data_IF_330087584246
#
_entry.id   IF_330087584246
#
_cell.length_a   1.000
_cell.length_b   1.000
_cell.length_c   1.000
_cell.angle_alpha   90.00
_cell.angle_beta   90.00
_cell.angle_gamma   90.00
#
_symmetry.space_group_name_H-M   'P 1'
#
loop_
_entity.id
_entity.type
_entity.pdbx_description
1 polymer ?
#
# COMPACT_ATOMS: atom_id res chain seq x y z
N UNK A 1 51.38 -41.39 -20.27
CA UNK A 1 50.92 -40.70 -19.23
C UNK A 1 50.95 -39.45 -19.94
N UNK A 2 49.79 -38.99 -20.01
CA UNK A 2 49.37 -37.89 -20.77
C UNK A 2 48.94 -36.79 -19.90
N UNK A 3 49.59 -35.77 -19.41
CA UNK A 3 49.12 -34.83 -19.05
C UNK A 3 48.08 -33.98 -19.17
N UNK A 4 46.56 -34.03 -18.21
CA UNK A 4 45.76 -33.36 -18.54
C UNK A 4 46.36 -31.60 -18.31
N UNK A 5 46.08 -30.95 -19.10
CA UNK A 5 46.03 -29.55 -17.94
C UNK A 5 45.07 -28.63 -18.37
N UNK A 6 43.88 -28.76 -17.03
CA UNK A 6 43.00 -27.89 -16.90
C UNK A 6 43.10 -26.02 -17.26
N UNK A 7 42.77 -25.39 -17.91
CA UNK A 7 42.65 -24.04 -17.89
C UNK A 7 41.27 -23.79 -17.62
N UNK A 8 41.59 -23.20 -16.02
CA UNK A 8 40.10 -22.28 -15.67
C UNK A 8 40.76 -20.51 -16.19
N UNK A 9 39.20 -20.99 -16.96
CA UNK A 9 38.62 -19.73 -17.22
C UNK A 9 38.11 -18.56 -16.43
N UNK A 10 38.57 -17.72 -15.82
CA UNK A 10 38.01 -16.75 -15.02
C UNK A 10 37.12 -15.97 -15.74
N UNK A 11 35.83 -15.84 -15.55
CA UNK A 11 34.83 -15.02 -16.45
C UNK A 11 35.07 -13.63 -15.37
N UNK A 12 35.91 -12.65 -15.67
CA UNK A 12 35.39 -11.28 -15.40
C UNK A 12 34.03 -11.23 -15.90
N UNK A 13 32.97 -10.95 -14.71
CA UNK A 13 31.35 -10.25 -14.97
C UNK A 13 32.38 -8.79 -14.95
N UNK A 14 32.27 -7.82 -15.62
CA UNK A 14 32.32 -6.99 -15.46
C UNK A 14 31.96 -5.62 -14.75
N UNK A 15 32.08 -4.85 -14.05
CA UNK A 15 31.58 -4.07 -12.78
C UNK A 15 30.67 -3.51 -12.89
N UNK A 16 30.38 -3.38 -14.63
CA UNK A 16 29.65 -2.19 -15.10
C UNK A 16 28.05 -2.76 -14.84
N UNK A 17 28.14 -3.67 -14.41
CA UNK A 17 26.69 -4.64 -14.10
C UNK A 17 26.13 -4.29 -12.50
N UNK A 18 26.71 -3.91 -11.88
CA UNK A 18 26.61 -3.53 -10.60
C UNK A 18 26.06 -1.81 -10.11
N UNK A 19 26.46 -1.03 -11.36
CA UNK A 19 25.97 0.48 -11.09
C UNK A 19 24.20 0.77 -11.79
N UNK A 20 23.62 -0.73 -12.51
CA UNK A 20 22.59 -0.53 -13.09
C UNK A 20 20.97 -0.42 -12.28
N UNK A 21 21.57 -1.00 -10.90
CA UNK A 21 20.43 -1.00 -9.99
C UNK A 21 20.04 0.30 -9.35
N UNK A 22 21.09 1.05 -9.58
CA UNK A 22 20.15 2.50 -8.50
C UNK A 22 19.35 3.47 -9.27
N UNK A 23 19.69 3.60 -10.65
CA UNK A 23 19.02 4.50 -11.79
C UNK A 23 17.27 4.07 -11.98
N UNK A 24 17.08 2.91 -11.50
CA UNK A 24 15.59 2.80 -11.72
C UNK A 24 14.41 3.76 -11.14
N UNK A 25 14.96 4.09 -9.82
CA UNK A 25 14.08 5.22 -9.18
C UNK A 25 14.09 6.45 -9.58
N UNK A 26 15.19 6.78 -10.53
CA UNK A 26 15.56 8.27 -10.90
C UNK A 26 15.06 8.71 -11.71
N UNK A 27 13.85 7.86 -12.56
CA UNK A 27 12.98 8.09 -13.97
C UNK A 27 11.67 9.29 -13.48
N UNK A 28 11.73 10.41 -14.27
CA UNK A 28 11.34 11.26 -14.80
C UNK A 28 9.92 10.92 -14.10
N UNK A 29 8.83 11.79 -13.32
CA UNK A 29 7.36 11.11 -13.20
C UNK A 29 6.59 11.99 -14.36
N UNK A 30 6.27 10.78 -14.86
CA UNK A 30 5.13 11.38 -15.92
C UNK A 30 4.20 12.05 -15.35
N UNK A 31 3.89 13.15 -15.34
CA UNK A 31 2.86 14.17 -14.54
C UNK A 31 1.26 13.59 -14.65
N UNK A 32 1.12 12.50 -16.46
CA UNK A 32 -0.09 12.05 -16.75
C UNK A 32 -0.19 10.74 -15.92
N UNK A 33 0.47 10.61 -14.96
CA UNK A 33 0.01 9.03 -14.03
C UNK A 33 -0.38 9.54 -12.99
N UNK A 34 -1.08 10.42 -12.59
CA UNK A 34 -1.74 10.98 -11.50
C UNK A 34 -2.60 9.77 -11.01
N UNK A 35 -2.44 8.81 -9.75
CA UNK A 35 -3.06 8.44 -9.25
C UNK A 35 -3.70 9.20 -7.64
N UNK A 36 -4.48 9.67 -8.03
CA UNK A 36 -5.47 10.91 -6.80
C UNK A 36 -6.39 10.08 -6.40
N UNK A 37 -5.80 9.70 -4.62
CA UNK A 37 -6.37 8.45 -4.37
C UNK A 37 -6.70 9.04 -2.75
N UNK A 38 -7.14 8.77 -2.17
CA UNK A 38 -7.43 7.76 -0.47
C UNK A 38 -6.99 6.34 0.02
N UNK A 39 -6.34 6.19 0.78
CA UNK A 39 -5.90 4.94 1.10
C UNK A 39 -5.51 4.72 2.81
N UNK A 40 -5.62 3.99 3.28
CA UNK A 40 -5.33 3.40 4.63
C UNK A 40 -4.21 2.27 4.59
N UNK A 41 -3.09 2.00 5.34
CA UNK A 41 -2.33 1.30 5.10
C UNK A 41 -2.45 0.46 7.38
N UNK A 42 -2.63 -0.54 7.74
CA UNK A 42 -2.86 -0.87 8.88
C UNK A 42 -2.35 -2.66 9.25
N UNK A 43 -1.78 -2.83 10.59
CA UNK A 43 -1.05 -3.96 11.21
C UNK A 43 -2.71 -4.17 12.25
N UNK A 44 -2.49 -5.79 12.53
CA UNK A 44 -3.24 -6.05 13.21
C UNK A 44 -2.81 -6.94 13.68
N UNK A 45 -2.18 -6.45 15.23
CA UNK A 45 -1.14 -7.43 15.84
C UNK A 45 -1.81 -8.86 16.48
N UNK A 46 -3.30 -9.03 16.66
CA UNK A 46 -4.28 -9.81 17.35
C UNK A 46 -4.14 -10.88 15.85
N UNK A 47 -4.38 -10.98 14.72
CA UNK A 47 -4.23 -11.76 14.05
C UNK A 47 -2.94 -11.79 13.03
N UNK A 48 -2.35 -11.05 13.28
CA UNK A 48 -0.70 -10.99 12.79
C UNK A 48 -0.72 -10.54 11.15
N UNK A 49 -1.93 -9.59 10.79
CA UNK A 49 -2.46 -9.56 9.75
C UNK A 49 -2.33 -7.81 9.11
N UNK A 50 -1.55 -8.06 7.87
CA UNK A 50 -1.21 -6.69 6.98
C UNK A 50 -1.94 -6.22 6.31
N UNK A 51 -2.50 -4.77 6.11
CA UNK A 51 -3.33 -5.04 5.04
C UNK A 51 -3.67 -3.13 4.75
N UNK A 52 -3.74 -3.45 3.39
CA UNK A 52 -4.51 -1.50 2.74
C UNK A 52 -5.76 -2.16 1.93
N UNK A 53 -6.51 -0.90 1.99
CA UNK A 53 -7.74 -0.39 1.61
C UNK A 53 -7.36 0.88 1.00
N UNK A 54 -8.02 0.93 -0.62
CA UNK A 54 -7.37 2.27 -1.54
C UNK A 54 -8.68 2.61 -2.58
N UNK A 55 -9.36 3.49 -2.32
CA UNK A 55 -10.45 3.80 -3.86
C UNK A 55 -9.68 5.33 -4.29
N UNK A 56 -10.13 5.60 -5.53
CA UNK A 56 -9.65 6.44 -6.07
C UNK A 56 -10.80 6.56 -7.75
N UNK A 57 -10.85 7.83 -8.32
CA UNK A 57 -11.35 8.20 -9.50
C UNK A 57 -10.29 7.79 -10.42
N UNK A 58 -9.67 6.33 -10.95
CA UNK A 58 -8.50 6.23 -11.49
C UNK A 58 -8.63 4.83 -11.51
N UNK A 59 -8.77 4.37 -12.86
CA UNK A 59 -9.11 2.50 -13.54
C UNK A 59 -7.93 1.70 -12.46
N UNK A 60 -8.29 0.59 -11.72
CA UNK A 60 -7.89 -0.62 -11.38
C UNK A 60 -6.77 0.00 -10.39
N UNK A 61 -7.40 1.07 -9.27
CA UNK A 61 -5.99 1.74 -8.16
C UNK A 61 -5.18 0.77 -7.92
N UNK A 62 -5.76 -0.36 -7.65
CA UNK A 62 -5.11 -1.18 -6.60
C UNK A 62 -4.10 -2.40 -7.19
N UNK A 63 -4.17 -2.28 -8.53
CA UNK A 63 -2.23 -2.29 -9.08
C UNK A 63 -1.18 -1.91 -9.10
N UNK A 64 -1.66 -0.57 -8.42
CA UNK A 64 -0.73 0.74 -8.77
C UNK A 64 -0.47 1.00 -7.21
N UNK A 65 -1.44 1.03 -6.30
CA UNK A 65 -1.17 1.64 -4.86
C UNK A 65 -0.81 0.47 -4.04
N UNK A 66 -1.14 -0.60 -3.80
CA UNK A 66 -1.29 -1.78 -2.79
C UNK A 66 0.20 -2.88 -2.27
N UNK A 67 0.40 -2.67 -1.79
CA UNK A 67 2.03 -3.15 -1.81
C UNK A 67 2.05 -4.27 -0.33
N UNK A 68 1.73 -5.81 0.27
CA UNK A 68 1.79 -5.58 1.15
C UNK A 68 2.64 -7.52 1.30
N UNK A 69 3.78 -7.61 2.54
CA UNK A 69 4.00 -8.83 2.60
C UNK A 69 4.23 -9.62 3.64
N UNK A 70 3.85 -10.86 4.28
CA UNK A 70 3.23 -11.12 5.46
C UNK A 70 4.96 -11.54 6.60
N UNK A 71 4.49 -11.20 7.82
CA UNK A 71 5.54 -10.48 8.31
C UNK A 71 6.89 -9.54 8.02
N UNK A 72 6.62 -8.42 7.42
CA UNK A 72 7.75 -7.43 6.66
C UNK A 72 6.81 -6.47 6.90
N UNK A 73 5.20 -6.20 6.01
CA UNK A 73 5.02 -4.86 6.36
C UNK A 73 3.72 -4.44 5.09
N UNK A 74 3.22 -3.53 4.87
CA UNK A 74 1.92 -3.01 3.86
C UNK A 74 2.42 -1.55 3.98
N UNK A 75 2.49 -1.13 2.65
CA UNK A 75 2.48 0.27 1.86
C UNK A 75 1.63 0.52 0.93
N UNK A 76 1.34 1.64 0.96
CA UNK A 76 0.68 2.63 -0.20
C UNK A 76 1.16 3.63 -0.98
N UNK A 77 1.35 3.62 -2.48
CA UNK A 77 2.40 4.36 -2.83
C UNK A 77 1.34 5.48 -4.01
N UNK A 78 1.10 6.44 -3.98
CA UNK A 78 0.10 7.00 -4.79
C UNK A 78 0.29 8.62 -4.90
N UNK A 79 -0.46 9.53 -5.16
CA UNK A 79 -0.11 10.53 -6.33
C UNK A 79 0.15 10.77 -7.41
N UNK A 80 1.10 11.17 -8.13
CA UNK A 80 1.98 10.61 -9.19
C UNK A 80 2.91 9.49 -8.72
N UNK A 81 2.31 8.10 -8.95
CA UNK A 81 2.52 6.89 -8.65
C UNK A 81 4.00 6.84 -9.27
N UNK A 82 4.87 6.10 -8.14
CA UNK A 82 5.64 5.30 -8.82
C UNK A 82 5.50 3.92 -7.65
N UNK A 83 5.31 2.82 -9.02
CA UNK A 83 5.29 1.69 -8.32
C UNK A 83 6.21 0.60 -8.22
N UNK A 84 7.75 1.43 -8.54
CA UNK A 84 8.58 0.38 -7.88
C UNK A 84 9.06 0.91 -5.79
N UNK A 85 8.41 1.85 -5.54
CA UNK A 85 8.85 2.42 -4.38
C UNK A 85 7.85 1.28 -3.09
N UNK A 86 6.34 1.18 -4.01
CA UNK A 86 5.90 -0.33 -3.71
C UNK A 86 6.92 -1.70 -2.97
N UNK A 87 7.21 -2.13 -3.68
CA UNK A 87 8.62 -3.15 -3.67
C UNK A 87 10.29 -2.77 -2.99
N UNK A 88 10.24 -1.64 -3.32
CA UNK A 88 11.41 -1.03 -2.31
C UNK A 88 10.91 -1.15 -1.06
N UNK A 89 10.04 -0.59 -0.76
CA UNK A 89 9.93 -0.60 0.79
C UNK A 89 9.67 -1.86 1.15
N UNK A 90 8.64 -2.56 0.37
CA UNK A 90 9.35 -4.24 1.30
C UNK A 90 10.45 -4.85 1.75
N UNK A 91 11.00 -4.71 0.71
CA UNK A 91 12.53 -4.85 0.88
C UNK A 91 13.72 -4.63 1.91
N UNK A 92 13.52 -3.24 2.06
CA UNK A 92 14.10 -2.13 3.34
C UNK A 92 13.51 -2.80 4.29
N UNK A 93 12.03 -3.14 4.56
CA UNK A 93 11.95 -3.49 5.83
C UNK A 93 12.16 -5.00 5.98
N UNK A 94 12.07 -5.66 5.02
CA UNK A 94 12.71 -7.44 4.82
C UNK A 94 14.03 -6.95 5.13
N UNK A 95 14.82 -6.37 4.81
CA UNK A 95 15.84 -6.15 5.55
C UNK A 95 16.18 -5.55 7.33
N UNK A 96 15.02 -5.46 7.58
CA UNK A 96 14.77 -5.36 9.24
C UNK A 96 14.68 -3.63 9.14
N UNK A 97 14.88 -2.97 8.18
CA UNK A 97 14.45 -1.57 8.43
C UNK A 97 13.29 -1.67 8.86
N UNK A 98 12.77 -0.29 9.65
CA UNK A 98 12.06 0.10 10.22
C UNK A 98 10.83 1.33 9.57
N UNK A 99 9.56 1.25 9.69
CA UNK A 99 8.50 1.83 8.78
C UNK A 99 9.50 3.43 8.64
N UNK A 100 9.74 3.96 9.32
CA UNK A 100 10.38 5.58 9.36
C UNK A 100 11.87 5.51 8.69
N UNK A 101 12.43 4.34 8.89
CA UNK A 101 13.91 4.35 8.21
C UNK A 101 13.74 3.98 7.03
N UNK A 102 12.36 3.12 6.48
CA UNK A 102 12.19 2.91 5.49
C UNK A 102 11.93 3.92 4.45
N UNK A 103 10.95 4.71 4.86
CA UNK A 103 10.36 5.98 4.71
C UNK A 103 11.37 6.83 4.08
N UNK A 104 12.03 6.99 4.50
CA UNK A 104 13.13 8.09 4.75
C UNK A 104 14.34 8.06 3.84
N UNK A 105 15.06 6.89 3.80
CA UNK A 105 15.35 6.24 2.58
C UNK A 105 15.00 6.23 1.25
N UNK A 106 13.91 5.66 0.69
CA UNK A 106 12.71 6.04 -0.46
C UNK A 106 12.74 7.36 -1.05
N UNK A 107 12.33 7.95 -0.16
CA UNK A 107 12.24 9.81 -0.28
C UNK A 107 13.51 10.35 -0.39
N UNK A 108 14.53 9.86 0.16
CA UNK A 108 15.96 10.64 -0.46
C UNK A 108 16.64 10.05 -1.66
N UNK A 109 15.88 9.10 -2.04
CA UNK A 109 16.38 8.15 -3.48
C UNK A 109 15.49 8.94 -4.59
N UNK A 110 14.24 9.13 -4.66
CA UNK A 110 13.21 9.39 -5.36
C UNK A 110 13.44 11.21 -5.56
N UNK A 111 13.69 11.30 -7.04
CA UNK A 111 14.01 12.54 -7.32
C UNK A 111 12.54 13.08 -7.43
N UNK A 112 11.60 12.57 -7.82
CA UNK A 112 10.04 13.08 -8.09
C UNK A 112 9.72 13.17 -6.83
N UNK A 113 10.19 13.05 -5.60
CA UNK A 113 9.36 12.83 -4.68
C UNK A 113 8.85 14.22 -4.02
N UNK A 114 8.58 14.92 -4.69
CA UNK A 114 7.36 16.27 -4.02
C UNK A 114 6.19 15.87 -4.98
N UNK A 115 5.82 14.97 -5.91
CA UNK A 115 4.45 14.91 -5.97
C UNK A 115 4.11 13.34 -5.56
N UNK A 116 5.20 12.78 -4.64
CA UNK A 116 4.63 11.47 -4.09
C UNK A 116 3.65 11.67 -2.89
N UNK A 117 3.23 10.35 -2.81
CA UNK A 117 2.29 10.28 -1.69
C UNK A 117 2.56 9.43 -1.13
N UNK A 118 3.10 8.84 -0.27
CA UNK A 118 3.48 6.82 0.48
C UNK A 118 2.71 6.94 1.46
N UNK A 119 2.31 6.01 2.28
CA UNK A 119 2.05 5.17 4.08
C UNK A 119 2.33 4.15 3.87
N UNK A 120 3.26 4.13 5.45
CA UNK A 120 3.68 2.80 5.36
C UNK A 120 3.37 2.28 6.79
N UNK A 121 3.46 0.85 6.80
CA UNK A 121 3.36 -0.10 8.36
C UNK A 121 4.31 -0.43 8.15
N UNK A 122 5.25 -1.18 9.67
CA UNK A 122 6.11 -2.31 9.51
C UNK A 122 5.42 -3.37 10.38
N UNK A 123 6.26 -4.86 10.34
CA UNK A 123 5.97 -5.44 10.75
C UNK A 123 5.51 -5.20 12.43
N UNK A 124 6.04 -4.27 13.21
CA UNK A 124 5.54 -4.27 14.33
C UNK A 124 4.32 -2.73 14.75
N UNK A 125 3.90 -2.80 13.43
CA UNK A 125 2.69 -2.08 13.27
C UNK A 125 3.46 -0.34 13.77
N UNK A 126 4.17 -0.37 13.23
CA UNK A 126 4.94 1.21 13.44
C UNK A 126 4.56 1.93 11.85
N UNK A 127 4.00 2.90 11.77
CA UNK A 127 3.68 3.93 10.94
C UNK A 127 4.61 5.02 10.44
N UNK A 128 4.62 5.09 9.25
CA UNK A 128 5.11 6.49 8.52
C UNK A 128 4.41 7.13 7.67
N UNK A 129 4.20 8.21 7.08
CA UNK A 129 3.79 8.72 5.90
C UNK A 129 4.31 9.63 5.75
N UNK A 130 4.27 10.23 4.48
CA UNK A 130 4.85 11.12 3.38
C UNK A 130 3.74 12.04 2.46
N UNK A 131 3.63 12.77 2.32
CA UNK A 131 3.13 13.98 1.35
C UNK A 131 4.03 15.17 1.25
N UNK A 132 4.16 14.77 -0.27
CA UNK A 132 5.05 15.96 -0.84
C UNK A 132 4.32 17.38 -1.54
N UNK A 133 5.39 18.05 -1.34
CA UNK A 133 4.86 19.68 -1.20
C UNK A 133 3.74 20.05 -2.93
N UNK A 134 3.83 19.26 -3.45
CA UNK A 134 3.17 19.54 -4.84
C UNK A 134 2.02 18.34 -5.25
N UNK A 135 1.45 17.39 -4.18
CA UNK A 135 0.79 16.58 -4.21
C UNK A 135 -0.61 17.70 -4.84
N UNK A 136 -1.60 16.97 -5.25
CA UNK A 136 -2.91 17.66 -5.76
C UNK A 136 -3.30 18.44 -4.27
N UNK A 137 -3.78 19.46 -3.82
CA UNK A 137 -4.58 20.07 -2.68
C UNK A 137 -6.32 19.84 -2.89
N UNK A 138 -6.63 19.13 -1.90
CA UNK A 138 -6.33 18.87 -0.08
C UNK A 138 -5.46 17.61 -0.37
N UNK A 139 -4.29 17.39 0.02
CA UNK A 139 -3.60 16.51 0.45
C UNK A 139 -2.91 16.26 1.73
N UNK A 140 -2.82 15.08 2.53
CA UNK A 140 -2.25 15.07 3.99
C UNK A 140 -2.48 13.41 3.95
N UNK A 141 -2.18 13.37 5.27
CA UNK A 141 -2.45 12.06 6.20
C UNK A 141 -2.16 11.96 7.45
N UNK A 142 -3.11 10.69 8.53
CA UNK A 142 -3.38 10.77 9.65
C UNK A 142 -3.07 9.21 10.25
N UNK A 143 -2.49 9.58 11.53
CA UNK A 143 -1.60 8.36 12.06
C UNK A 143 -2.36 8.25 12.78
N UNK A 144 -2.30 6.89 13.78
CA UNK A 144 -3.02 6.09 14.57
C UNK A 144 -2.22 4.65 15.22
N UNK A 145 -2.21 4.23 16.31
CA UNK A 145 -1.95 3.02 16.47
C UNK A 145 -2.03 1.90 15.76
N UNK A 146 -1.26 1.46 15.03
CA UNK A 146 -0.94 0.73 13.89
C UNK A 146 -1.71 0.82 12.30
N UNK A 147 -1.40 1.93 12.21
CA UNK A 147 -1.98 2.65 11.33
C UNK A 147 -2.22 3.67 10.38
N UNK A 148 -1.92 4.10 8.99
CA UNK A 148 -1.75 5.65 8.65
C UNK A 148 -2.82 5.91 7.50
N UNK A 149 -3.61 6.79 7.18
CA UNK A 149 -4.67 7.09 6.62
C UNK A 149 -3.98 8.47 6.20
N UNK A 150 -4.01 8.45 4.22
CA UNK A 150 -3.77 9.18 3.75
C UNK A 150 -3.82 9.40 2.29
N UNK A 151 -4.48 10.73 1.64
CA UNK A 151 -4.86 10.85 0.39
C UNK A 151 -4.30 12.58 0.08
N UNK A 152 -4.62 12.39 -1.46
CA UNK A 152 -4.88 13.83 -2.21
C UNK A 152 -5.51 14.10 -2.98
N UNK A 153 -5.42 15.09 -3.64
CA UNK A 153 -6.93 15.64 -4.03
C UNK A 153 -8.30 15.25 -3.89
N UNK A 154 -8.48 15.45 -2.26
CA UNK A 154 -9.73 14.88 -1.51
C UNK A 154 -10.50 16.20 -1.12
N UNK A 155 -11.80 16.46 -0.62
CA UNK A 155 -12.47 17.56 -0.44
C UNK A 155 -12.51 17.89 0.87
N UNK A 156 -11.70 17.76 1.23
CA UNK A 156 -11.03 18.24 2.83
C UNK A 156 -10.38 17.15 3.69
N UNK A 157 -9.69 17.21 4.66
CA UNK A 157 -9.01 17.13 5.83
C UNK A 157 -9.95 15.77 6.70
N UNK A 158 -11.95 16.50 6.35
CA UNK A 158 -12.26 15.71 7.20
C UNK A 158 -12.89 14.13 6.94
N UNK A 159 -11.81 13.89 5.03
CA UNK A 159 -12.08 12.39 4.67
C UNK A 159 -10.98 11.89 5.29
N UNK A 160 -10.04 12.53 5.88
CA UNK A 160 -9.04 11.22 6.78
C UNK A 160 -9.30 11.25 8.23
N UNK A 161 -10.21 12.59 8.51
CA UNK A 161 -10.92 12.61 10.43
C UNK A 161 -11.59 11.21 10.48
N UNK A 162 -12.47 11.44 9.08
CA UNK A 162 -13.51 9.94 8.96
C UNK A 162 -12.94 8.53 8.67
N UNK A 163 -11.94 8.41 8.24
CA UNK A 163 -11.57 6.83 7.76
C UNK A 163 -10.84 6.68 9.04
N UNK A 164 -9.82 7.94 9.82
CA UNK A 164 -9.12 7.40 11.32
C UNK A 164 -10.54 6.74 12.21
N UNK A 165 -11.03 7.50 12.40
CA UNK A 165 -12.37 7.27 13.22
C UNK A 165 -13.10 5.91 13.09
N UNK A 166 -13.43 5.78 11.70
CA UNK A 166 -14.27 4.36 11.18
C UNK A 166 -13.21 3.79 11.67
N UNK A 167 -11.70 3.70 11.31
CA UNK A 167 -11.30 2.56 11.52
C UNK A 167 -10.63 1.97 12.64
N UNK A 168 -10.96 3.31 13.57
CA UNK A 168 -10.68 3.09 15.41
C UNK A 168 -11.92 2.32 16.05
N UNK A 169 -13.27 3.00 15.97
CA UNK A 169 -14.26 2.62 16.61
C UNK A 169 -14.99 1.22 15.73
N UNK A 170 -14.68 0.62 14.64
CA UNK A 170 -14.90 -0.65 14.25
C UNK A 170 -14.44 -1.86 15.15
N UNK A 171 -15.39 -2.67 14.99
CA UNK A 171 -14.49 -4.04 15.52
C UNK A 171 -14.78 -5.21 14.41
N UNK A 172 -13.93 -5.82 14.36
CA UNK A 172 -14.17 -7.19 13.48
C UNK A 172 -12.54 -7.46 12.62
N UNK A 173 -12.39 -8.48 11.44
CA UNK A 173 -11.45 -8.78 10.58
C UNK A 173 -10.81 -7.44 10.46
N UNK A 174 -9.16 -7.62 10.03
CA UNK A 174 -8.74 -6.25 9.52
C UNK A 174 -9.28 -5.88 8.07
N UNK A 175 -9.63 -6.71 7.66
CA UNK A 175 -10.30 -6.33 6.15
C UNK A 175 -11.34 -5.71 6.43
N UNK A 176 -12.70 -5.97 7.47
CA UNK A 176 -13.94 -5.02 7.48
C UNK A 176 -13.44 -4.06 7.99
N UNK A 177 -12.54 -3.92 8.50
CA UNK A 177 -12.32 -2.61 9.34
C UNK A 177 -11.41 -1.08 8.19
N UNK A 178 -10.53 -1.83 7.16
CA UNK A 178 -9.79 -1.04 5.93
C UNK A 178 -11.23 -1.19 5.44
N UNK A 179 -11.90 -1.64 5.07
CA UNK A 179 -13.17 -0.97 3.73
C UNK A 179 -14.12 -0.57 4.13
N UNK A 180 -14.35 -0.76 5.75
CA UNK A 180 -15.30 0.71 6.50
C UNK A 180 -14.54 1.77 6.57
N UNK A 181 -13.53 1.81 7.13
CA UNK A 181 -12.67 3.19 6.95
C UNK A 181 -12.95 4.54 5.62
N UNK A 182 -12.73 3.31 4.53
CA UNK A 182 -12.95 3.89 3.06
C UNK A 182 -13.94 4.47 3.21
N UNK A 183 -15.02 3.47 3.14
CA UNK A 183 -16.71 4.21 3.49
C UNK A 183 -16.94 5.22 3.97
N UNK A 184 -16.30 5.30 5.26
CA UNK A 184 -16.68 6.83 6.09
C UNK A 184 -15.80 7.55 5.27
N UNK A 185 -14.76 7.58 4.83
CA UNK A 185 -14.03 8.51 4.08
C UNK A 185 -15.03 9.35 2.32
N UNK A 186 -15.28 8.17 2.21
CA UNK A 186 -16.00 8.47 0.95
C UNK A 186 -17.14 8.97 1.02
N UNK A 187 -18.47 8.62 2.69
CA UNK A 187 -19.10 9.76 2.90
C UNK A 187 -18.56 11.34 3.15
N UNK A 188 -17.55 11.25 3.85
CA UNK A 188 -16.79 12.63 3.74
C UNK A 188 -16.81 13.63 3.06
N UNK A 189 -16.88 12.87 1.87
CA UNK A 189 -16.18 13.79 0.38
C UNK A 189 -15.46 12.96 -0.64
N UNK A 190 -14.42 12.11 -0.21
CA UNK A 190 -13.55 11.24 -0.87
C UNK A 190 -12.73 12.21 -1.74
N UNK A 191 -12.36 11.36 -3.28
CA UNK A 191 -11.91 11.97 -4.15
C UNK A 191 -12.76 12.91 -4.72
N UNK A 192 -12.04 14.50 -4.83
CA UNK A 192 -13.05 15.32 -5.51
C UNK A 192 -13.48 15.37 -6.84
N UNK A 193 -12.93 14.27 -7.57
CA UNK A 193 -12.62 14.00 -9.29
C UNK A 193 -14.52 13.00 -8.91
N UNK A 194 -14.57 12.42 -8.19
CA UNK A 194 -15.69 11.00 -7.98
C UNK A 194 -14.85 9.82 -7.74
N UNK A 195 -16.12 8.68 -8.40
CA UNK A 195 -15.13 7.58 -8.13
C UNK A 195 -15.09 6.73 -9.03
N UNK A 196 -14.55 5.57 -9.49
CA UNK A 196 -13.61 4.58 -10.18
C UNK A 196 -13.53 3.43 -10.21
N UNK A 197 -12.75 2.99 -8.80
CA UNK A 197 -11.64 1.87 -8.59
C UNK A 197 -11.68 1.87 -6.92
N UNK A 198 -11.76 0.54 -6.42
CA UNK A 198 -11.45 0.21 -4.95
C UNK A 198 -10.95 -0.96 -5.08
N UNK A 199 -9.86 -1.00 -4.07
CA UNK A 199 -9.14 -2.41 -3.83
C UNK A 199 -9.01 -2.90 -2.04
N UNK A 200 -9.06 -3.96 -1.70
CA UNK A 200 -8.49 -4.28 -0.38
C UNK A 200 -7.01 -5.34 -0.33
N UNK A 201 -6.29 -5.51 -0.20
CA UNK A 201 -5.57 -6.55 -0.19
C UNK A 201 -4.82 -6.29 1.25
N UNK A 202 -5.16 -8.28 2.18
CA UNK A 202 -4.78 -8.13 3.02
C UNK A 202 -3.63 -9.45 3.08
N UNK A 203 -2.65 -9.39 3.86
CA UNK A 203 -1.92 -10.36 3.80
C UNK A 203 -1.46 -11.32 5.65
N UNK A 204 -1.22 -11.89 5.88
CA UNK A 204 -0.87 -12.94 6.76
C UNK A 204 0.22 -14.51 6.33
N UNK A 205 0.93 -14.78 7.17
CA UNK A 205 1.80 -15.97 7.39
C UNK A 205 0.44 -17.06 7.22
N UNK A 206 1.08 -18.03 5.74
CA UNK A 206 0.08 -18.97 5.18
C UNK A 206 -1.04 -18.71 5.41
N UNK A 207 -1.49 -17.10 4.69
CA UNK A 207 -2.82 -17.03 4.54
C UNK A 207 -3.52 -17.67 2.95
N UNK A 208 -2.99 -17.90 2.26
CA UNK A 208 -3.33 -18.14 1.25
C UNK A 208 -4.07 -19.84 0.51
N UNK A 209 -4.82 -19.77 -0.36
CA UNK A 209 -5.18 -21.33 -0.41
C UNK A 209 -4.57 -22.29 0.03
N UNK A 210 -5.00 -23.51 0.48
CA UNK A 210 -4.39 -24.07 0.89
C UNK A 210 -3.48 -23.96 1.94
N UNK A 211 -3.36 -22.50 2.48
CA UNK A 211 -2.39 -22.24 3.67
C UNK A 211 -1.10 -21.86 3.03
N UNK A 212 -1.06 -22.15 1.66
CA UNK A 212 0.23 -21.50 0.73
C UNK A 212 0.40 -20.17 0.30
N UNK A 213 1.41 -19.56 0.29
CA UNK A 213 1.61 -18.45 -0.05
C UNK A 213 1.41 -16.90 1.38
N UNK A 214 0.63 -16.06 1.26
CA UNK A 214 0.78 -15.16 2.47
C UNK A 214 -0.73 -13.93 2.02
N UNK A 215 -1.35 -13.98 0.76
CA UNK A 215 -2.77 -13.22 0.45
C UNK A 215 -3.65 -14.55 1.19
N UNK A 216 -4.00 -13.57 2.02
CA UNK A 216 -5.62 -13.80 2.72
C UNK A 216 -6.56 -13.00 2.14
N UNK A 217 -6.81 -11.70 1.78
CA UNK A 217 -8.00 -11.17 1.38
C UNK A 217 -6.93 -10.47 -0.08
N UNK A 218 -7.54 -10.33 -1.26
CA UNK A 218 -7.15 -9.64 -2.50
C UNK A 218 -8.41 -9.57 -3.59
N UNK A 219 -9.38 -8.37 -3.35
CA UNK A 219 -10.30 -8.07 -3.98
C UNK A 219 -10.03 -7.16 -4.37
N UNK A 220 -10.21 -6.43 -6.08
CA UNK A 220 -10.51 -5.60 -6.43
C UNK A 220 -12.11 -5.08 -7.26
N UNK A 221 -12.28 -4.15 -7.31
CA UNK A 221 -13.21 -3.23 -8.22
C UNK A 221 -12.79 -2.44 -9.50
N UNK A 222 -12.02 -3.07 -10.00
CA UNK A 222 -11.45 -2.16 -11.06
C UNK A 222 -12.06 -0.98 -11.50
N UNK A 223 -13.46 -0.81 -12.03
CA UNK A 223 -14.04 0.07 -12.91
C UNK A 223 -15.49 -0.02 -12.55
N UNK A 224 -15.87 0.69 -11.82
CA UNK A 224 -17.57 0.85 -11.16
C UNK A 224 -17.61 2.16 -10.48
N UNK A 225 -19.34 2.42 -10.51
CA UNK A 225 -19.26 3.73 -10.24
C UNK A 225 -19.56 3.87 -8.55
N UNK A 226 -20.01 2.48 -7.71
CA UNK A 226 -19.68 3.17 -6.19
C UNK A 226 -18.94 1.70 -6.25
N UNK A 227 -17.50 1.78 -6.57
CA UNK A 227 -16.83 0.87 -6.11
C UNK A 227 -16.26 0.41 -4.42
N UNK A 228 -16.42 1.36 -3.69
CA UNK A 228 -16.10 0.74 -2.08
C UNK A 228 -17.80 -0.19 -1.96
N UNK A 229 -19.00 0.17 -2.22
CA UNK A 229 -20.07 -0.77 -1.91
C UNK A 229 -19.92 -2.20 -3.05
N UNK A 230 -19.82 -2.31 -4.32
CA UNK A 230 -19.19 -3.08 -4.90
C UNK A 230 -18.08 -3.94 -4.06
N UNK A 231 -17.38 -3.66 -3.94
CA UNK A 231 -16.01 -4.52 -3.17
C UNK A 231 -16.77 -5.00 -1.71
N UNK A 232 -17.52 -4.30 -0.80
CA UNK A 232 -17.82 -4.58 0.12
C UNK A 232 -19.15 -6.10 0.08
N UNK A 233 -19.86 -5.70 -0.97
CA UNK A 233 -20.57 -6.69 -1.76
C UNK A 233 -19.59 -8.10 -1.79
N UNK A 234 -18.28 -7.70 -2.62
CA UNK A 234 -17.88 -8.84 -3.26
C UNK A 234 -17.02 -9.73 -2.00
N UNK A 235 -16.60 -8.77 -0.99
CA UNK A 235 -15.64 -9.07 0.33
C UNK A 235 -16.60 -9.90 0.97
N UNK A 236 -18.28 -9.73 1.15
CA UNK A 236 -19.14 -10.50 2.11
C UNK A 236 -19.13 -11.60 1.12
N UNK A 237 -18.71 -12.37 0.28
CA UNK A 237 -18.83 -13.66 -0.26
C UNK A 237 -17.86 -14.74 0.34
N UNK A 238 -17.00 -14.52 1.29
CA UNK A 238 -15.82 -15.17 1.36
C UNK A 238 -16.30 -15.01 3.68
N UNK A 239 -16.02 -16.14 3.96
CA UNK A 239 -16.25 -16.09 5.02
C UNK A 239 -15.22 -15.45 6.07
N UNK A 240 -14.35 -14.98 5.09
CA UNK A 240 -12.39 -14.28 6.03
C UNK A 240 -12.87 -13.15 6.22
N UNK A 241 -13.44 -12.69 5.18
CA UNK A 241 -14.39 -10.99 6.12
C UNK A 241 -15.30 -11.17 6.98
N UNK A 242 -15.13 -10.89 7.96
CA UNK A 242 -16.12 -10.52 9.30
C UNK A 242 -16.39 -9.32 9.64
N UNK A 243 -17.67 -8.94 9.76
CA UNK A 243 -18.20 -7.82 10.79
C UNK A 243 -17.92 -8.48 12.25
N UNK A 244 -17.18 -7.90 12.87
CA UNK A 244 -18.08 -8.54 14.61
C UNK A 244 -19.98 -8.12 14.95
N UNK A 245 -20.39 -8.95 14.25
CA UNK A 245 -21.92 -8.57 15.08
C UNK A 245 -22.34 -8.80 15.94
N UNK A 246 -22.03 -7.63 17.09
CA UNK A 246 -22.61 -7.68 18.30
C UNK A 246 -23.90 -8.35 18.52
N UNK A 247 -23.42 -9.80 19.13
CA UNK A 247 -24.81 -10.31 19.64
C UNK A 247 -25.39 -9.74 20.71
N UNK A 248 -26.90 -8.87 20.21
CA UNK A 248 -27.71 -8.17 21.11
C UNK A 248 -28.11 -9.21 22.51
#
# INVERSE_FOLDING_TARGET
MKKFIFTITFFFIPLAYLLAEVDILAQPADERATCNTFSIVAFDPETNEWGIAVASKYLAVGSAVSWAKAGVGAVATQASVNVLLGNAALELMGKGKNAKETLDELIKADAGREIRQIGVVDKNGMTANYTGAKCNPWAGAKAGKNYTCQGNLLTGPEVLDSMAKGFEETKGSLGFRLLFSLAEGEKAGGDKRGKQSAALLVVKPNGGPNSLGDRWLDFRVDDHPNPIDELIRVANLTSRFKAVLKVK
#
